data_IF_044860017750
#
_entry.id   IF_044860017750
#
_cell.length_a   1.000
_cell.length_b   1.000
_cell.length_c   1.000
_cell.angle_alpha   90.00
_cell.angle_beta   90.00
_cell.angle_gamma   90.00
#
_symmetry.space_group_name_H-M   'P 1'
#
loop_
_entity.id
_entity.type
_entity.pdbx_description
1 polymer ?
#
# COMPACT_ATOMS: atom_id res chain seq x y z
N UNK A 1 19.89 -8.82 25.03
CA UNK A 1 20.29 -7.58 25.80
C UNK A 1 19.19 -6.96 25.26
N UNK A 2 18.80 -6.00 26.65
CA UNK A 2 17.86 -5.37 26.84
C UNK A 2 17.72 -4.22 25.51
N UNK A 3 16.41 -4.00 25.48
CA UNK A 3 16.57 -2.95 24.59
C UNK A 3 16.32 -1.84 24.64
N UNK A 4 17.07 -0.73 23.93
CA UNK A 4 17.00 0.53 24.33
C UNK A 4 15.81 1.37 23.93
N UNK A 5 15.21 2.32 25.11
CA UNK A 5 14.34 2.80 25.19
C UNK A 5 14.80 4.00 25.35
N UNK A 6 13.92 5.22 25.22
CA UNK A 6 14.14 6.55 25.49
C UNK A 6 13.59 7.15 26.76
N UNK A 7 14.29 7.33 28.19
CA UNK A 7 13.57 7.83 28.79
C UNK A 7 13.26 8.93 29.37
N UNK A 8 12.36 9.13 30.59
CA UNK A 8 11.52 10.47 30.68
C UNK A 8 12.10 11.31 31.24
N UNK A 9 13.35 11.29 31.35
CA UNK A 9 14.96 12.16 31.66
C UNK A 9 15.52 13.03 30.44
N UNK A 10 15.61 12.07 29.39
CA UNK A 10 15.92 12.68 28.37
C UNK A 10 14.71 12.90 27.56
N UNK A 11 13.38 13.03 27.83
CA UNK A 11 12.65 13.97 27.00
C UNK A 11 11.90 15.19 27.35
N UNK A 12 12.57 14.65 29.24
CA UNK A 12 11.93 15.92 29.83
C UNK A 12 13.71 17.23 29.17
N UNK A 13 14.92 16.60 29.41
CA UNK A 13 15.29 17.66 29.13
C UNK A 13 15.73 18.21 27.71
N UNK A 14 14.61 17.39 26.23
CA UNK A 14 14.81 18.18 25.24
C UNK A 14 13.63 19.01 25.34
N UNK A 15 12.54 18.97 25.97
CA UNK A 15 10.92 19.75 26.38
C UNK A 15 11.72 21.25 26.90
N UNK A 16 12.34 20.78 28.09
CA UNK A 16 13.25 22.50 28.41
C UNK A 16 14.26 23.19 27.52
N UNK A 17 14.81 22.31 26.44
CA UNK A 17 16.15 23.26 26.13
C UNK A 17 15.83 23.79 24.50
N UNK A 18 14.77 22.79 24.07
CA UNK A 18 14.73 22.75 22.48
C UNK A 18 13.44 23.86 22.46
N UNK A 19 13.56 24.54 21.52
CA UNK A 19 12.78 25.58 21.07
C UNK A 19 11.91 25.80 19.64
N UNK A 20 12.48 25.48 18.56
CA UNK A 20 11.66 25.40 17.29
C UNK A 20 11.80 24.37 16.76
N UNK A 21 10.87 23.99 15.80
CA UNK A 21 10.48 22.83 14.95
C UNK A 21 11.75 22.38 14.41
N UNK A 22 12.70 22.92 13.91
CA UNK A 22 14.01 22.52 13.31
C UNK A 22 14.80 21.76 14.49
N UNK A 23 14.60 22.20 16.08
CA UNK A 23 15.43 21.31 16.72
C UNK A 23 15.00 20.14 17.17
N UNK A 24 13.47 20.29 17.18
CA UNK A 24 12.80 18.75 17.53
C UNK A 24 12.43 17.89 16.40
N UNK A 25 12.92 18.26 15.18
CA UNK A 25 12.73 17.25 14.36
C UNK A 25 14.75 16.66 14.12
N UNK A 26 15.76 17.74 14.04
CA UNK A 26 16.83 16.82 14.40
C UNK A 26 16.74 16.36 15.63
N UNK A 27 15.87 16.72 16.80
CA UNK A 27 15.92 15.47 17.92
C UNK A 27 15.37 14.20 17.59
N UNK A 28 14.42 14.31 16.98
CA UNK A 28 13.75 13.27 16.72
C UNK A 28 14.57 11.99 15.65
N UNK A 29 15.20 12.57 14.52
CA UNK A 29 16.60 11.74 14.17
C UNK A 29 17.26 11.28 15.13
N UNK A 30 17.84 11.49 15.73
CA UNK A 30 18.95 11.74 17.08
C UNK A 30 18.64 10.11 17.71
N UNK A 31 16.75 10.74 18.43
CA UNK A 31 16.74 9.57 18.61
C UNK A 31 15.93 8.10 18.23
N UNK A 32 15.54 8.30 17.02
CA UNK A 32 15.33 7.05 16.49
C UNK A 32 16.48 6.07 16.08
N UNK A 33 17.42 7.19 15.65
CA UNK A 33 18.46 6.14 15.36
C UNK A 33 19.39 5.66 16.42
N UNK A 34 19.47 6.37 17.72
CA UNK A 34 20.35 6.19 18.97
C UNK A 34 19.68 5.04 19.54
N UNK A 35 18.13 4.48 19.47
CA UNK A 35 17.26 3.75 20.39
C UNK A 35 16.99 2.57 19.41
N UNK A 36 17.52 2.46 18.07
CA UNK A 36 17.36 1.75 16.91
C UNK A 36 16.57 1.04 16.38
N UNK A 37 15.30 2.83 16.27
CA UNK A 37 13.79 2.14 15.51
C UNK A 37 13.85 1.94 13.92
N UNK A 38 13.37 0.61 13.65
CA UNK A 38 13.47 0.12 12.66
C UNK A 38 12.37 1.41 11.41
N UNK A 39 12.44 1.66 10.40
CA UNK A 39 11.71 2.65 9.22
C UNK A 39 11.19 1.55 8.36
N UNK A 40 10.49 1.60 7.46
CA UNK A 40 10.10 0.85 6.15
C UNK A 40 8.87 0.81 5.93
N UNK A 41 8.05 1.21 7.36
CA UNK A 41 6.37 1.18 6.98
C UNK A 41 5.83 2.19 5.83
N UNK A 42 6.35 3.09 5.48
CA UNK A 42 6.12 4.32 4.67
C UNK A 42 7.28 5.12 4.36
N UNK A 43 8.20 5.14 5.04
CA UNK A 43 9.53 5.75 4.40
C UNK A 43 11.02 5.42 5.31
N UNK A 44 12.07 5.18 4.62
CA UNK A 44 13.10 4.64 5.26
C UNK A 44 13.63 5.61 5.91
N UNK A 45 13.61 7.18 5.40
CA UNK A 45 14.36 8.06 6.02
C UNK A 45 13.97 8.95 7.37
N UNK A 46 14.66 8.47 8.23
CA UNK A 46 14.92 9.36 9.25
C UNK A 46 14.24 10.57 9.52
N UNK A 47 14.99 11.35 8.61
CA UNK A 47 14.45 12.82 8.44
C UNK A 47 13.03 13.05 8.21
N UNK A 48 12.59 12.67 6.89
CA UNK A 48 11.31 12.50 6.74
C UNK A 48 10.13 12.24 7.37
N UNK A 49 10.49 10.65 8.57
CA UNK A 49 9.76 10.39 9.22
C UNK A 49 9.86 11.45 10.64
N UNK A 50 11.21 11.92 10.88
CA UNK A 50 10.86 12.84 11.87
C UNK A 50 10.36 13.80 12.12
N UNK A 51 9.97 14.32 10.47
CA UNK A 51 9.38 15.83 10.32
C UNK A 51 7.89 15.46 10.14
N UNK A 52 7.67 13.91 9.82
CA UNK A 52 6.16 13.70 9.95
C UNK A 52 5.59 13.96 11.62
N UNK A 53 6.37 13.30 12.22
CA UNK A 53 6.12 13.31 13.38
C UNK A 53 5.78 14.59 13.79
N UNK A 54 6.37 15.57 13.80
CA UNK A 54 6.59 17.06 14.39
C UNK A 54 5.37 18.04 13.51
N UNK A 55 5.33 17.82 12.29
CA UNK A 55 4.59 18.79 11.27
C UNK A 55 3.06 18.21 11.79
N UNK A 56 2.86 16.97 11.43
CA UNK A 56 1.20 16.66 12.24
C UNK A 56 0.95 16.47 13.04
N UNK A 57 2.08 16.86 14.34
CA UNK A 57 1.49 17.36 15.65
C UNK A 57 1.15 19.14 15.67
N UNK A 58 1.48 20.08 14.59
CA UNK A 58 0.95 21.40 14.44
C UNK A 58 0.29 21.31 13.43
N UNK A 59 -0.24 20.35 12.88
CA UNK A 59 -1.42 20.38 11.68
C UNK A 59 -0.74 21.35 10.47
N UNK A 60 0.75 20.89 10.36
CA UNK A 60 0.89 21.55 9.12
C UNK A 60 1.31 20.29 7.87
N UNK A 61 1.29 21.26 6.50
CA UNK A 61 1.41 20.34 5.74
C UNK A 61 2.93 19.81 5.51
N UNK A 62 3.34 18.95 4.57
CA UNK A 62 4.72 19.04 4.41
C UNK A 62 5.41 19.59 3.63
N UNK A 63 5.08 20.53 2.98
CA UNK A 63 5.46 21.78 2.49
C UNK A 63 5.69 23.15 2.94
N UNK A 64 5.77 23.25 4.44
CA UNK A 64 5.85 24.19 5.57
C UNK A 64 6.82 25.02 5.29
N UNK A 65 6.79 26.30 4.93
CA UNK A 65 7.80 27.19 4.40
C UNK A 65 8.57 27.16 5.53
N UNK A 66 10.30 27.59 4.98
CA UNK A 66 11.38 27.38 5.74
C UNK A 66 11.58 28.32 7.19
N UNK A 67 10.65 29.57 7.10
CA UNK A 67 10.49 30.45 7.92
C UNK A 67 9.41 29.84 9.04
N UNK A 68 8.72 29.01 8.81
CA UNK A 68 7.41 28.79 9.73
C UNK A 68 8.65 27.51 10.65
N UNK A 69 9.65 26.52 10.30
CA UNK A 69 10.43 26.10 10.77
C UNK A 69 11.21 26.99 11.88
N UNK A 70 11.64 27.90 11.78
CA UNK A 70 12.12 28.56 12.77
C UNK A 70 11.04 29.02 13.86
N UNK A 71 9.57 28.97 13.58
CA UNK A 71 8.78 28.91 14.55
C UNK A 71 8.86 28.61 15.73
N UNK A 72 8.37 29.17 17.11
CA UNK A 72 8.76 28.48 18.70
C UNK A 72 7.55 27.67 18.79
N UNK A 73 8.01 26.45 19.26
CA UNK A 73 6.67 25.65 19.87
C UNK A 73 6.41 25.97 21.07
N UNK A 74 5.29 26.17 21.59
CA UNK A 74 4.17 25.98 22.65
C UNK A 74 4.58 24.86 23.60
N UNK A 75 4.67 25.16 25.06
CA UNK A 75 4.86 23.88 26.13
C UNK A 75 4.13 22.59 25.33
N UNK A 76 2.42 22.99 25.25
CA UNK A 76 1.47 21.48 24.77
C UNK A 76 2.30 21.13 23.38
N UNK A 77 2.90 21.77 22.53
CA UNK A 77 2.71 21.24 20.98
C UNK A 77 4.17 20.40 21.17
N UNK A 78 5.43 20.64 22.42
CA UNK A 78 6.65 20.01 22.70
C UNK A 78 6.03 18.45 23.65
N UNK A 79 5.42 18.78 24.11
CA UNK A 79 4.44 17.46 25.10
C UNK A 79 3.75 16.02 24.01
N UNK A 80 3.43 17.14 23.01
CA UNK A 80 2.42 15.86 22.63
C UNK A 80 3.56 15.52 21.33
N UNK A 81 4.82 16.08 20.58
CA UNK A 81 5.62 15.21 20.17
C UNK A 81 6.31 14.39 20.45
N UNK A 82 6.61 14.77 21.81
CA UNK A 82 8.00 14.15 22.80
C UNK A 82 7.22 12.69 22.99
N UNK A 83 5.82 12.87 23.38
CA UNK A 83 4.79 11.44 23.87
C UNK A 83 4.97 10.81 22.75
N UNK A 84 4.33 11.15 21.48
CA UNK A 84 4.62 10.20 20.01
C UNK A 84 5.89 10.08 19.87
N UNK A 85 6.96 10.45 20.31
CA UNK A 85 8.20 9.84 20.08
C UNK A 85 8.77 8.59 20.68
N UNK A 86 7.75 8.58 21.93
CA UNK A 86 8.09 8.00 23.20
C UNK A 86 7.64 6.87 22.76
N UNK A 87 6.40 6.70 22.27
CA UNK A 87 5.33 5.50 21.84
C UNK A 87 6.32 5.17 20.49
N UNK A 88 6.62 5.72 19.52
CA UNK A 88 7.54 5.32 18.18
C UNK A 88 8.74 4.50 18.83
N UNK A 89 9.54 5.11 19.48
CA UNK A 89 10.39 4.38 20.21
C UNK A 89 10.66 3.27 21.79
N UNK A 90 9.88 3.45 22.79
CA UNK A 90 9.46 2.31 23.14
C UNK A 90 8.83 1.35 23.35
N UNK A 91 7.12 1.71 22.22
CA UNK A 91 6.36 0.37 21.63
C UNK A 91 6.94 0.20 20.59
N UNK A 92 7.65 0.39 19.66
CA UNK A 92 7.87 0.50 18.33
C UNK A 92 6.65 0.15 17.16
N UNK A 93 5.44 1.35 17.94
CA UNK A 93 4.55 1.94 16.49
C UNK A 93 5.01 2.32 15.74
N UNK A 94 4.47 2.04 14.45
CA UNK A 94 4.79 2.60 13.21
C UNK A 94 3.94 4.40 13.50
N UNK A 95 4.92 5.36 13.01
CA UNK A 95 4.43 6.47 12.65
C UNK A 95 3.42 6.64 12.09
N UNK A 96 2.92 6.02 10.66
CA UNK A 96 1.39 6.06 10.70
C UNK A 96 0.44 5.69 11.40
N UNK A 97 0.38 4.31 12.30
CA UNK A 97 -0.43 4.28 13.20
C UNK A 97 -0.52 5.10 14.19
N UNK A 98 0.17 5.84 14.38
CA UNK A 98 0.12 6.95 15.55
C UNK A 98 -0.38 7.91 14.88
N UNK A 99 -0.22 8.28 13.90
CA UNK A 99 -0.74 9.66 13.09
C UNK A 99 -2.35 9.48 12.36
N UNK A 100 -2.72 7.82 12.89
CA UNK A 100 -3.46 7.31 11.91
C UNK A 100 -3.36 8.07 10.42
N UNK A 101 -2.32 8.42 10.14
CA UNK A 101 -2.04 9.36 8.11
C UNK A 101 -1.31 8.29 7.76
N UNK A 102 -1.56 7.73 6.70
CA UNK A 102 -0.55 7.31 5.35
C UNK A 102 -0.51 8.46 4.22
N UNK A 103 0.44 8.34 3.21
CA UNK A 103 0.27 8.86 1.87
C UNK A 103 0.24 7.53 0.77
N UNK A 104 -0.46 7.71 0.03
CA UNK A 104 0.13 6.88 -1.32
C UNK A 104 -0.86 8.10 -2.84
N UNK A 105 -0.44 7.46 -3.53
CA UNK A 105 -0.69 8.19 -4.98
C UNK A 105 -0.85 9.70 -4.58
N UNK A 106 0.43 10.54 -3.93
CA UNK A 106 0.23 11.81 -3.39
C UNK A 106 -0.93 12.20 -2.64
N UNK A 107 -1.97 11.58 -2.14
CA UNK A 107 -3.34 11.56 -1.06
C UNK A 107 -3.47 10.92 0.21
N UNK A 108 -3.75 12.00 1.27
CA UNK A 108 -3.51 11.17 2.50
C UNK A 108 -4.77 10.02 2.77
N UNK A 109 -4.66 8.98 3.58
CA UNK A 109 -5.62 8.01 3.89
C UNK A 109 -5.28 7.75 5.48
N UNK A 110 -6.49 7.34 6.12
CA UNK A 110 -6.58 7.36 7.20
C UNK A 110 -6.29 5.54 7.12
N UNK A 111 -5.43 5.70 8.34
CA UNK A 111 -4.43 4.17 8.59
C UNK A 111 -5.28 3.94 10.05
N UNK A 112 -5.16 2.38 10.59
CA UNK A 112 -4.79 1.91 11.98
C UNK A 112 -4.39 0.05 11.90
N UNK A 113 -4.52 -0.13 13.26
CA UNK A 113 -3.81 -1.08 12.83
C UNK A 113 -4.65 -2.28 12.56
N UNK A 114 -6.07 -2.26 11.35
CA UNK A 114 -6.94 -2.75 10.95
C UNK A 114 -6.31 -3.46 9.68
N UNK A 115 -5.16 -2.57 9.17
CA UNK A 115 -5.16 -2.86 7.74
C UNK A 115 -3.76 -2.26 7.35
N UNK A 116 -3.08 -2.99 6.28
CA UNK A 116 -1.76 -2.71 6.06
C UNK A 116 -1.45 -0.97 5.37
N UNK A 117 -0.24 -0.45 5.90
CA UNK A 117 0.10 0.95 5.67
C UNK A 117 0.39 0.81 4.11
N UNK A 118 -0.26 1.70 3.67
CA UNK A 118 -0.03 2.01 2.20
C UNK A 118 1.46 2.10 1.63
N UNK A 119 2.21 1.10 0.82
CA UNK A 119 3.51 1.24 0.17
C UNK A 119 3.65 0.47 -1.26
N UNK A 120 2.47 0.36 -1.74
CA UNK A 120 2.56 -0.22 -3.11
C UNK A 120 3.36 0.42 -4.17
N UNK A 121 4.08 -0.14 -4.96
CA UNK A 121 4.39 0.38 -6.33
C UNK A 121 3.29 0.65 -7.60
N UNK A 122 2.70 -0.24 -7.09
CA UNK A 122 1.19 0.24 -8.04
C UNK A 122 0.67 1.59 -8.36
N UNK A 123 1.34 2.64 -7.24
CA UNK A 123 0.94 3.68 -7.24
C UNK A 123 1.60 4.24 -8.73
N UNK A 124 2.86 4.15 -9.31
CA UNK A 124 3.09 4.08 -10.76
C UNK A 124 2.03 4.08 -12.11
N UNK A 125 1.79 2.57 -11.46
CA UNK A 125 0.98 2.39 -13.05
C UNK A 125 -0.41 3.05 -13.08
N UNK A 126 -1.05 3.47 -11.75
CA UNK A 126 -2.17 4.12 -11.31
C UNK A 126 -2.19 5.42 -12.40
N UNK A 127 -0.78 6.47 -11.87
CA UNK A 127 -0.44 7.53 -12.43
C UNK A 127 -0.10 7.62 -13.97
N UNK A 128 0.33 6.28 -14.42
CA UNK A 128 0.90 6.20 -15.93
C UNK A 128 -0.62 5.73 -16.54
N UNK A 129 -1.77 5.37 -15.44
CA UNK A 129 -3.15 5.07 -16.30
C UNK A 129 -3.26 3.40 -17.10
N UNK A 130 -1.64 2.79 -16.21
CA UNK A 130 -1.67 1.29 -17.21
C UNK A 130 -1.59 1.72 -18.70
N UNK A 131 -0.82 2.42 -19.13
CA UNK A 131 -0.47 2.69 -20.36
C UNK A 131 0.67 1.85 -20.39
N UNK A 132 0.84 0.83 -21.76
CA UNK A 132 -0.51 1.47 -23.08
C UNK A 132 -1.25 0.71 -22.97
N UNK A 133 -1.50 0.06 -22.36
CA UNK A 133 -3.06 -0.89 -22.37
C UNK A 133 -4.18 -0.29 -22.22
N UNK A 134 -4.44 0.66 -21.01
CA UNK A 134 -5.41 1.22 -20.65
C UNK A 134 -5.32 2.79 -21.67
N UNK A 135 -6.47 3.77 -21.65
CA UNK A 135 -6.65 5.07 -22.31
C UNK A 135 -7.44 5.44 -20.90
N UNK A 136 -7.30 7.16 -21.00
CA UNK A 136 -7.51 8.00 -20.21
C UNK A 136 -9.29 8.23 -20.39
N UNK A 137 -10.18 9.34 -19.84
CA UNK A 137 -11.64 9.31 -20.50
C UNK A 137 -11.60 9.91 -21.39
N UNK A 138 -10.76 10.77 -22.64
CA UNK A 138 -10.50 11.33 -23.24
C UNK A 138 -10.57 10.12 -24.35
N UNK A 139 -9.88 9.38 -24.28
CA UNK A 139 -9.31 7.99 -25.63
C UNK A 139 -8.20 8.25 -26.00
N UNK A 140 -7.50 8.95 -25.01
CA UNK A 140 -5.85 9.27 -24.87
C UNK A 140 -5.13 8.14 -24.19
N UNK A 141 -4.06 7.88 -25.06
CA UNK A 141 -2.90 7.33 -24.17
C UNK A 141 -1.91 7.87 -23.47
N UNK A 142 -1.32 7.90 -22.65
CA UNK A 142 -0.11 8.43 -21.83
C UNK A 142 0.82 7.83 -22.33
N UNK A 143 2.48 8.38 -21.95
CA UNK A 143 3.60 7.53 -22.52
C UNK A 143 3.98 6.00 -21.49
N UNK A 144 4.34 5.21 -22.06
CA UNK A 144 4.31 4.02 -21.90
C UNK A 144 6.12 4.26 -20.67
N UNK A 145 5.85 3.87 -19.86
CA UNK A 145 7.22 3.91 -19.30
C UNK A 145 7.61 2.70 -17.68
N UNK A 146 6.68 1.35 -18.42
CA UNK A 146 6.68 0.62 -18.00
C UNK A 146 6.78 -1.18 -18.99
N UNK A 147 6.23 -1.88 -18.79
CA UNK A 147 7.03 -3.51 -19.48
C UNK A 147 5.43 -3.71 -19.37
N UNK A 148 4.24 -3.22 -19.20
CA UNK A 148 3.32 -3.31 -19.61
C UNK A 148 2.87 -4.27 -21.16
N UNK A 149 2.12 -5.13 -21.32
CA UNK A 149 1.78 -5.85 -22.97
C UNK A 149 1.41 -4.45 -24.12
N UNK A 150 1.34 -4.85 -24.88
CA UNK A 150 0.52 -3.91 -25.86
C UNK A 150 -0.67 -4.63 -26.16
N UNK A 151 -1.78 -4.06 -25.48
CA UNK A 151 -3.17 -3.58 -26.34
C UNK A 151 -3.33 -3.04 -27.74
N UNK A 152 -4.19 -4.39 -28.74
CA UNK A 152 -4.38 -3.84 -30.12
C UNK A 152 -5.40 -2.90 -29.66
N UNK A 153 -6.40 -3.10 -29.19
CA UNK A 153 -7.42 -2.20 -28.79
C UNK A 153 -7.83 -1.25 -27.71
N UNK A 154 -7.19 -0.75 -27.07
CA UNK A 154 -6.76 -0.01 -25.60
C UNK A 154 -8.02 0.86 -25.53
N UNK A 155 -8.68 0.65 -24.33
CA UNK A 155 -10.15 1.37 -23.86
C UNK A 155 -10.01 2.12 -22.75
N UNK A 156 -10.86 3.10 -22.01
CA UNK A 156 -11.26 3.10 -20.70
C UNK A 156 -12.21 2.39 -20.03
N UNK A 157 -10.93 1.83 -18.99
CA UNK A 157 -11.47 0.53 -18.31
C UNK A 157 -12.98 1.24 -17.33
N UNK A 158 -13.99 0.63 -17.46
CA UNK A 158 -15.39 0.67 -17.27
C UNK A 158 -15.29 -0.01 -15.90
N UNK A 159 -15.43 -1.04 -15.64
CA UNK A 159 -15.37 -1.86 -14.91
C UNK A 159 -13.78 -2.33 -14.07
N UNK A 160 -13.39 -1.93 -12.81
CA UNK A 160 -12.23 -2.20 -12.34
C UNK A 160 -12.78 -3.02 -10.75
N UNK A 161 -11.76 -3.89 -10.62
CA UNK A 161 -11.82 -4.80 -9.23
C UNK A 161 -10.60 -4.55 -8.57
N UNK A 162 -10.79 -3.69 -6.97
CA UNK A 162 -9.30 -3.73 -6.48
C UNK A 162 -9.47 -4.84 -5.62
N UNK A 163 -8.44 -6.11 -5.75
CA UNK A 163 -9.13 -7.19 -4.35
C UNK A 163 -7.62 -7.10 -3.43
N UNK A 164 -8.39 -7.65 -1.89
CA UNK A 164 -7.64 -7.49 -1.11
C UNK A 164 -7.11 -5.65 -0.90
N UNK A 165 -8.12 -5.17 -0.85
CA UNK A 165 -8.10 -3.50 -0.70
C UNK A 165 -7.85 -2.82 0.25
N UNK A 166 -7.35 -3.70 1.45
CA UNK A 166 -7.41 -2.97 2.82
C UNK A 166 -7.75 -1.63 3.30
N UNK A 167 -7.23 -0.97 3.13
CA UNK A 167 -7.50 1.05 3.39
C UNK A 167 -8.16 1.30 2.61
N UNK A 168 -8.60 0.75 1.14
CA UNK A 168 -9.27 1.22 -0.14
C UNK A 168 -8.16 2.10 -0.86
N UNK A 169 -7.00 2.20 -0.53
CA UNK A 169 -5.83 3.52 -1.19
C UNK A 169 -5.84 2.81 -2.88
N UNK A 170 -5.41 1.93 -3.04
CA UNK A 170 -5.76 1.15 -4.52
C UNK A 170 -7.09 1.70 -5.47
N UNK A 171 -7.86 1.17 -4.66
CA UNK A 171 -9.66 2.12 -5.35
C UNK A 171 -9.20 2.77 -5.63
N UNK A 172 -9.50 3.76 -4.25
CA UNK A 172 -9.97 5.17 -4.25
C UNK A 172 -8.60 5.80 -5.46
N UNK A 173 -7.38 5.24 -5.61
CA UNK A 173 -6.40 5.75 -6.45
C UNK A 173 -7.07 5.96 -8.06
N UNK A 174 -7.37 4.63 -7.90
CA UNK A 174 -7.93 3.84 -9.30
C UNK A 174 -9.09 4.65 -9.62
N UNK A 175 -10.38 5.06 -8.93
CA UNK A 175 -11.16 6.40 -9.13
C UNK A 175 -11.13 7.39 -9.00
N UNK A 176 -9.78 7.96 -8.94
CA UNK A 176 -9.08 9.26 -9.48
C UNK A 176 -8.83 8.72 -10.60
N UNK A 177 -8.10 8.17 -11.30
CA UNK A 177 -7.60 7.83 -12.04
C UNK A 177 -8.53 7.49 -13.60
N UNK A 178 -9.52 6.99 -12.90
CA UNK A 178 -10.52 6.82 -14.16
C UNK A 178 -11.96 7.37 -13.44
N UNK A 179 -12.58 8.47 -13.45
CA UNK A 179 -13.44 9.33 -13.28
C UNK A 179 -14.49 8.70 -13.04
N UNK A 180 -14.91 8.23 -14.46
CA UNK A 180 -16.01 7.93 -15.16
C UNK A 180 -16.19 5.98 -14.94
N UNK A 181 -15.04 5.28 -14.21
CA UNK A 181 -14.83 3.64 -14.23
C UNK A 181 -15.86 3.53 -12.89
N UNK A 182 -16.56 2.45 -12.86
CA UNK A 182 -16.94 1.94 -11.50
C UNK A 182 -15.94 0.65 -10.77
N UNK A 183 -15.49 1.17 -9.84
CA UNK A 183 -14.41 0.30 -8.37
C UNK A 183 -15.21 0.00 -7.45
N UNK A 184 -15.44 -1.73 -8.05
CA UNK A 184 -15.07 -3.08 -6.60
C UNK A 184 -14.15 -2.87 -6.23
N UNK A 185 -14.05 -2.99 -4.20
CA UNK A 185 -13.15 -3.15 -3.79
C UNK A 185 -13.61 -4.22 -2.47
N UNK A 186 -12.51 -5.38 -2.60
CA UNK A 186 -12.59 -6.15 -2.28
C UNK A 186 -11.70 -6.99 -1.41
N UNK A 187 -12.41 -7.34 0.30
CA UNK A 187 -11.22 -7.65 1.59
C UNK A 187 -11.72 -8.86 2.09
N UNK A 188 -11.72 -9.95 2.24
CA UNK A 188 -12.07 -10.72 3.78
C UNK A 188 -12.44 -10.43 4.79
N UNK A 189 -11.57 -9.58 5.61
CA UNK A 189 -11.43 -8.55 6.65
C UNK A 189 -12.73 -7.19 7.06
N UNK A 190 -13.92 -7.53 7.24
CA UNK A 190 -14.64 -6.71 7.57
C UNK A 190 -14.46 -5.31 8.55
N UNK A 191 -13.26 -5.68 8.90
CA UNK A 191 -12.78 -4.54 9.69
C UNK A 191 -11.68 -3.55 9.09
N UNK A 192 -10.72 -4.34 7.83
CA UNK A 192 -10.37 -3.31 6.61
C UNK A 192 -11.45 -2.73 6.24
N UNK A 193 -12.32 -3.23 5.66
CA UNK A 193 -13.36 -2.38 5.06
C UNK A 193 -14.13 -0.87 5.64
N UNK A 194 -14.01 -1.58 6.85
CA UNK A 194 -14.67 -0.10 7.62
C UNK A 194 -13.42 0.79 7.57
N UNK A 195 -12.09 0.49 7.82
CA UNK A 195 -11.25 1.40 7.19
C UNK A 195 -11.67 2.24 6.01
N UNK A 196 -11.71 1.13 5.12
CA UNK A 196 -11.99 1.87 3.44
C UNK A 196 -13.11 2.41 3.56
N UNK A 197 -14.58 2.48 4.19
CA UNK A 197 -15.17 2.87 4.17
C UNK A 197 -14.85 4.62 5.00
N UNK A 198 -14.20 4.59 5.84
CA UNK A 198 -13.77 5.96 6.05
C UNK A 198 -13.18 6.74 5.18
N UNK A 199 -11.95 6.26 4.03
CA UNK A 199 -11.30 6.71 3.32
C UNK A 199 -12.10 6.73 1.95
N UNK A 200 -12.94 6.49 1.59
CA UNK A 200 -13.98 6.46 0.29
C UNK A 200 -14.88 7.84 0.94
N UNK A 201 -15.26 7.87 1.93
CA UNK A 201 -15.71 9.14 2.47
C UNK A 201 -14.96 10.21 2.55
N UNK A 202 -13.86 10.43 2.81
CA UNK A 202 -13.59 11.69 3.12
C UNK A 202 -13.05 11.81 1.49
N UNK A 203 -12.66 10.91 0.41
CA UNK A 203 -12.13 11.31 -0.78
C UNK A 203 -13.15 11.81 -1.51
N UNK A 204 -14.34 11.36 -1.14
CA UNK A 204 -15.74 11.83 -1.82
C UNK A 204 -16.18 10.86 -2.80
N UNK A 205 -15.40 9.45 -2.75
CA UNK A 205 -15.84 8.59 -4.03
C UNK A 205 -16.78 7.19 -3.36
N UNK A 206 -17.68 7.36 -1.62
CA UNK A 206 -18.16 6.04 -1.57
C UNK A 206 -19.63 5.77 -3.03
N UNK A 207 -19.95 6.72 -4.30
CA UNK A 207 -20.68 6.14 -4.88
C UNK A 207 -20.14 5.94 -6.08
N UNK A 208 -18.48 5.88 -6.27
CA UNK A 208 -17.96 5.28 -7.86
C UNK A 208 -16.78 3.72 -6.78
N UNK A 209 -17.01 3.65 -5.83
CA UNK A 209 -15.76 2.56 -5.07
C UNK A 209 -16.99 1.75 -3.83
N UNK A 210 -17.89 0.76 -4.35
CA UNK A 210 -18.26 -0.17 -3.74
C UNK A 210 -17.56 -0.96 -3.20
N UNK A 211 -17.30 -1.22 -1.72
CA UNK A 211 -17.01 -2.23 -0.63
C UNK A 211 -17.61 -3.21 -0.62
N UNK A 212 -16.92 -4.44 -0.49
CA UNK A 212 -17.40 -5.64 -0.49
C UNK A 212 -17.08 -7.11 0.10
N UNK A 213 -17.20 -7.46 1.06
CA UNK A 213 -16.63 -8.40 2.02
C UNK A 213 -16.45 -10.01 1.36
N UNK A 214 -15.41 -10.47 1.19
CA UNK A 214 -15.18 -11.10 0.15
C UNK A 214 -13.93 -11.98 0.43
N UNK A 215 -13.79 -13.66 0.61
CA UNK A 215 -12.83 -14.40 0.05
C UNK A 215 -12.61 -14.14 -1.42
N UNK A 216 -11.68 -13.11 -1.81
CA UNK A 216 -11.15 -13.24 -2.96
C UNK A 216 -12.37 -13.42 -3.88
N UNK A 217 -13.01 -14.16 -4.86
CA UNK A 217 -13.81 -14.19 -5.81
C UNK A 217 -15.31 -14.96 -5.12
N UNK A 218 -15.46 -15.49 -3.90
CA UNK A 218 -16.14 -15.87 -3.54
C UNK A 218 -17.62 -15.66 -3.27
N UNK A 219 -17.71 -13.90 -3.49
CA UNK A 219 -18.75 -12.96 -3.01
C UNK A 219 -19.14 -12.21 -4.38
N UNK A 220 -18.26 -12.41 -5.13
CA UNK A 220 -18.30 -11.58 -6.86
C UNK A 220 -19.31 -12.31 -7.68
N UNK A 221 -20.43 -11.22 -8.04
CA UNK A 221 -21.32 -12.09 -8.72
C UNK A 221 -20.54 -12.35 -9.93
N UNK A 222 -21.63 -13.98 -10.65
CA UNK A 222 -20.69 -14.38 -11.68
C UNK A 222 -20.79 -13.62 -13.13
N UNK A 223 -21.49 -13.06 -13.64
CA UNK A 223 -21.91 -12.03 -14.31
C UNK A 223 -21.17 -10.92 -14.43
N UNK A 224 -20.29 -10.23 -13.09
CA UNK A 224 -19.32 -9.53 -12.99
C UNK A 224 -17.95 -9.97 -14.37
N UNK A 225 -17.71 -9.07 -14.77
CA UNK A 225 -16.54 -9.22 -15.97
C UNK A 225 -15.87 -7.66 -15.71
N UNK A 226 -14.92 -7.85 -15.37
CA UNK A 226 -14.04 -6.46 -15.13
C UNK A 226 -13.22 -6.03 -16.38
N UNK A 227 -12.90 -4.79 -16.40
CA UNK A 227 -11.37 -4.68 -17.66
C UNK A 227 -9.97 -4.28 -16.95
N UNK A 228 -10.13 -4.13 -16.18
CA UNK A 228 -8.87 -4.60 -14.81
C UNK A 228 -9.08 -4.71 -13.35
N UNK A 229 -8.41 -5.77 -12.84
CA UNK A 229 -8.05 -6.41 -12.04
C UNK A 229 -6.67 -5.85 -11.17
N UNK A 230 -6.67 -5.61 -9.85
CA UNK A 230 -4.95 -5.02 -9.21
C UNK A 230 -5.35 -5.38 -8.38
N UNK A 231 -4.20 -5.87 -7.64
CA UNK A 231 -4.02 -6.42 -6.14
C UNK A 231 -2.87 -6.35 -5.58
N UNK A 232 -2.73 -6.36 -4.33
CA UNK A 232 -1.84 -6.30 -3.83
C UNK A 232 -1.75 -7.42 -2.25
N UNK A 233 -2.07 -8.69 -2.53
CA UNK A 233 -2.29 -9.30 -1.37
C UNK A 233 -1.17 -9.39 -0.71
N UNK A 234 -1.95 -10.53 0.31
CA UNK A 234 -0.44 -11.02 1.38
C UNK A 234 0.81 -11.69 0.57
N UNK A 235 1.78 -11.53 0.65
CA UNK A 235 2.97 -12.10 -0.12
C UNK A 235 4.36 -12.48 0.80
N UNK A 236 3.92 -12.29 2.31
CA UNK A 236 5.52 -12.33 2.72
C UNK A 236 5.27 -13.82 3.32
N UNK A 237 6.73 -15.05 3.04
CA UNK A 237 6.64 -16.08 3.48
C UNK A 237 6.57 -16.66 4.54
N UNK A 238 6.88 -17.40 5.24
CA UNK A 238 6.66 -17.82 6.80
C UNK A 238 8.02 -17.70 7.31
N UNK A 239 9.45 -17.99 6.62
CA UNK A 239 10.99 -17.16 7.11
C UNK A 239 10.85 -15.89 7.62
N UNK A 240 10.61 -15.44 6.15
CA UNK A 240 10.63 -13.47 6.51
C UNK A 240 9.67 -12.95 7.42
N UNK A 241 8.11 -13.82 7.42
CA UNK A 241 7.50 -13.51 8.78
C UNK A 241 7.96 -13.60 10.19
N UNK A 242 9.14 -14.29 10.45
CA UNK A 242 9.83 -15.07 11.65
C UNK A 242 10.80 -13.76 11.68
N UNK A 243 11.22 -12.84 10.70
CA UNK A 243 12.73 -12.25 10.96
C UNK A 243 11.95 -10.78 11.17
N UNK A 244 10.34 -10.62 11.04
CA UNK A 244 10.42 -9.27 11.06
C UNK A 244 10.42 -8.28 12.25
N UNK A 245 11.00 -7.29 11.46
CA UNK A 245 11.30 -6.01 12.92
C UNK A 245 10.15 -5.97 13.46
N UNK A 246 10.24 -5.59 14.80
CA UNK A 246 9.17 -5.06 15.65
C UNK A 246 7.78 -4.41 15.18
N UNK A 247 8.19 -3.01 14.47
CA UNK A 247 7.48 -2.31 14.04
C UNK A 247 6.68 -2.67 12.98
N UNK A 248 6.89 -3.57 11.79
CA UNK A 248 5.87 -4.76 11.01
C UNK A 248 5.14 -5.51 11.83
N UNK A 249 5.41 -5.94 13.42
CA UNK A 249 4.23 -6.87 13.73
C UNK A 249 3.21 -6.08 14.63
N UNK A 250 3.19 -4.61 14.07
CA UNK A 250 1.80 -4.07 14.52
C UNK A 250 0.80 -3.94 13.47
N UNK A 251 1.56 -3.96 12.17
CA UNK A 251 0.44 -4.55 10.90
C UNK A 251 -0.01 -5.87 11.27
N UNK A 252 -1.56 -6.55 10.43
CA UNK A 252 -2.51 -7.07 10.52
C UNK A 252 -1.79 -8.24 10.00
N UNK A 253 -1.52 -9.63 10.93
CA UNK A 253 -0.85 -10.70 10.05
C UNK A 253 -1.45 -10.98 8.73
N UNK A 254 -2.76 -10.73 8.46
CA UNK A 254 -3.51 -11.25 7.73
C UNK A 254 -3.18 -10.55 6.59
N UNK A 255 -2.76 -9.31 6.56
CA UNK A 255 -2.75 -8.88 5.85
C UNK A 255 -0.96 -8.77 5.10
N UNK A 256 -0.18 -9.79 5.90
CA UNK A 256 1.28 -9.84 5.57
C UNK A 256 1.33 -11.32 5.15
N UNK A 257 0.77 -12.12 6.06
CA UNK A 257 1.54 -13.94 5.99
C UNK A 257 0.68 -14.29 4.44
N UNK A 258 1.42 -15.57 3.75
CA UNK A 258 0.85 -15.98 2.98
C UNK A 258 1.00 -17.16 2.46
N UNK A 259 1.26 -17.58 3.71
CA UNK A 259 1.71 -19.56 3.40
C UNK A 259 3.06 -19.53 3.12
N UNK A 260 3.77 -20.74 2.68
CA UNK A 260 4.58 -21.16 3.04
C UNK A 260 6.16 -20.44 1.92
N UNK A 261 5.09 -20.47 0.64
CA UNK A 261 5.92 -19.50 -0.33
C UNK A 261 5.79 -17.86 -0.56
N UNK A 262 4.27 -17.64 -0.16
CA UNK A 262 3.76 -15.86 -0.55
C UNK A 262 3.21 -16.43 -1.51
N UNK A 263 2.29 -17.52 -2.24
CA UNK A 263 1.65 -17.45 -2.78
C UNK A 263 0.24 -18.11 -3.09
N UNK A 264 -0.49 -18.22 -1.76
CA UNK A 264 -1.26 -19.26 -1.62
C UNK A 264 -3.00 -18.43 -2.01
N UNK A 265 -2.86 -17.14 -1.50
CA UNK A 265 -3.82 -16.18 -2.04
C UNK A 265 -3.57 -16.08 -3.99
N UNK A 266 -2.45 -15.55 -4.53
CA UNK A 266 -2.19 -15.85 -5.96
C UNK A 266 -2.62 -17.23 -6.56
N UNK A 267 -1.98 -18.21 -6.40
CA UNK A 267 -2.84 -19.35 -6.93
C UNK A 267 -4.01 -19.33 -7.41
N UNK A 268 -5.25 -19.18 -6.23
CA UNK A 268 -6.92 -19.14 -6.08
C UNK A 268 -6.71 -17.65 -7.14
N UNK A 269 -6.05 -16.83 -7.05
CA UNK A 269 -6.75 -15.47 -7.82
C UNK A 269 -6.55 -16.06 -9.41
N UNK A 270 -5.28 -16.55 -9.95
CA UNK A 270 -5.18 -16.77 -10.75
C UNK A 270 -5.70 -17.98 -11.85
N UNK A 271 -6.46 -19.07 -10.70
CA UNK A 271 -7.18 -20.20 -10.65
C UNK A 271 -8.63 -19.43 -11.49
N UNK A 272 -9.13 -18.35 -11.04
CA UNK A 272 -10.30 -17.92 -11.15
C UNK A 272 -10.33 -16.65 -12.32
N UNK A 273 -9.47 -16.08 -12.31
CA UNK A 273 -9.31 -14.71 -13.10
C UNK A 273 -9.70 -14.67 -14.30
N UNK A 274 -9.53 -15.99 -15.15
CA UNK A 274 -9.80 -15.80 -16.24
C UNK A 274 -11.35 -15.96 -17.01
N UNK A 275 -11.99 -16.21 -15.35
CA UNK A 275 -13.56 -16.20 -15.46
C UNK A 275 -14.70 -14.54 -14.84
N UNK A 276 -13.27 -13.72 -14.40
CA UNK A 276 -13.65 -12.79 -14.56
C UNK A 276 -13.28 -11.30 -15.29
N UNK A 277 -12.72 -11.69 -15.83
CA UNK A 277 -11.70 -10.65 -17.06
C UNK A 277 -12.64 -10.81 -18.32
N UNK A 278 -12.92 -9.40 -18.57
CA UNK A 278 -13.50 -9.34 -19.96
C UNK A 278 -12.85 -9.86 -20.60
N UNK A 279 -12.72 -9.67 -22.30
CA UNK A 279 -11.84 -10.46 -23.28
C UNK A 279 -10.43 -9.63 -23.59
N UNK A 280 -10.56 -8.10 -23.43
CA UNK A 280 -9.61 -7.76 -23.37
C UNK A 280 -9.08 -6.81 -22.23
N UNK A 281 -9.22 -7.84 -21.10
CA UNK A 281 -9.32 -7.57 -19.60
C UNK A 281 -7.71 -7.31 -19.06
N UNK A 282 -6.90 -6.56 -18.51
CA UNK A 282 -5.81 -7.09 -17.67
C UNK A 282 -6.11 -7.49 -16.37
N UNK A 283 -5.31 -8.17 -15.50
CA UNK A 283 -4.43 -8.69 -13.88
C UNK A 283 -3.45 -8.04 -13.76
N UNK A 284 -3.42 -7.26 -12.94
CA UNK A 284 -2.38 -6.88 -12.04
C UNK A 284 -1.76 -6.94 -10.25
N UNK A 285 -0.80 -7.67 -10.58
CA UNK A 285 -0.61 -8.27 -8.70
C UNK A 285 0.72 -8.18 -8.40
N UNK A 286 0.66 -7.58 -7.32
CA UNK A 286 2.08 -7.41 -6.72
C UNK A 286 2.28 -9.01 -5.61
N UNK A 287 3.46 -9.38 -5.68
CA UNK A 287 3.61 -10.79 -5.09
C UNK A 287 5.28 -10.05 -4.30
N UNK A 288 5.63 -8.74 -4.41
CA UNK A 288 7.50 -8.77 -3.43
C UNK A 288 8.05 -9.28 -4.14
N UNK A 289 8.79 -9.95 -2.63
CA UNK A 289 10.03 -11.19 -2.23
C UNK A 289 9.60 -12.74 -3.05
N UNK A 290 8.37 -12.65 -3.45
CA UNK A 290 7.56 -13.92 -3.99
C UNK A 290 7.79 -14.29 -5.24
N UNK A 291 8.00 -13.18 -5.94
CA UNK A 291 8.12 -13.11 -7.62
C UNK A 291 9.41 -14.70 -7.52
N UNK A 292 10.39 -14.71 -6.88
CA UNK A 292 10.91 -16.07 -7.46
C UNK A 292 10.37 -16.74 -7.18
N UNK A 293 9.75 -17.24 -5.88
CA UNK A 293 8.79 -18.71 -5.78
C UNK A 293 7.87 -18.81 -7.53
N UNK A 294 7.33 -17.56 -7.87
CA UNK A 294 5.90 -17.59 -9.22
C UNK A 294 6.89 -18.41 -9.93
N UNK A 295 8.32 -17.38 -10.21
CA UNK A 295 9.17 -18.16 -11.19
C UNK A 295 9.27 -19.27 -11.46
N UNK A 296 9.82 -20.01 -10.13
CA UNK A 296 9.87 -21.55 -10.31
C UNK A 296 8.62 -22.02 -10.84
N UNK A 297 7.71 -22.10 -9.90
CA UNK A 297 6.37 -22.47 -9.46
C UNK A 297 5.73 -22.80 -11.48
N UNK A 298 5.53 -21.49 -11.67
CA UNK A 298 5.44 -20.80 -12.82
C UNK A 298 6.09 -20.62 -13.87
N UNK A 299 6.86 -21.56 -14.42
CA UNK A 299 8.00 -21.20 -15.19
C UNK A 299 7.45 -21.01 -16.89
N UNK A 300 6.63 -22.03 -17.39
CA UNK A 300 6.14 -21.74 -18.16
C UNK A 300 5.12 -20.68 -18.69
N UNK A 301 4.66 -19.75 -17.66
CA UNK A 301 3.60 -18.47 -17.87
C UNK A 301 4.66 -17.70 -17.97
N UNK A 302 4.47 -16.95 -19.85
CA UNK A 302 5.21 -15.56 -19.94
C UNK A 302 4.05 -14.19 -19.13
N UNK A 303 4.87 -14.72 -17.87
CA UNK A 303 4.75 -13.08 -16.74
C UNK A 303 5.08 -11.91 -17.79
N UNK A 304 4.56 -10.91 -18.15
CA UNK A 304 4.99 -9.29 -18.02
C UNK A 304 5.54 -8.49 -16.46
N UNK A 305 6.38 -9.40 -16.01
CA UNK A 305 6.95 -8.58 -14.76
C UNK A 305 7.30 -6.92 -15.12
N UNK A 306 6.96 -6.03 -14.51
CA UNK A 306 6.71 -4.74 -14.41
C UNK A 306 8.08 -4.08 -14.32
N UNK A 307 8.47 -2.96 -14.51
CA UNK A 307 9.26 -2.00 -13.82
C UNK A 307 9.07 -0.34 -13.73
N UNK A 308 9.69 -0.16 -12.14
CA UNK A 308 8.95 1.13 -12.04
C UNK A 308 10.55 2.61 -12.01
N UNK A 309 9.52 3.20 -11.90
CA UNK A 309 10.60 4.52 -12.01
C UNK A 309 11.14 4.53 -10.41
N UNK A 310 10.52 4.72 -9.31
CA UNK A 310 10.52 5.06 -8.30
C UNK A 310 10.94 4.03 -7.87
N UNK A 311 11.85 2.81 -7.98
CA UNK A 311 11.41 1.62 -7.35
C UNK A 311 10.24 0.21 -6.87
N UNK A 312 11.00 -0.45 -6.38
CA UNK A 312 10.05 -1.32 -6.58
C UNK A 312 10.19 -2.42 -7.13
N UNK A 313 9.71 -4.07 -6.90
CA UNK A 313 9.78 -5.02 -8.16
C UNK A 313 9.14 -5.97 -7.54
N UNK A 314 8.48 -7.20 -8.30
CA UNK A 314 7.43 -8.07 -8.09
C UNK A 314 5.97 -7.79 -7.98
N UNK A 315 5.78 -7.33 -9.04
CA UNK A 315 4.81 -6.73 -9.93
C UNK A 315 4.64 -7.29 -10.82
N UNK A 316 4.02 -8.01 -11.44
CA UNK A 316 3.33 -8.90 -13.04
C UNK A 316 2.33 -8.41 -13.62
N UNK A 317 2.09 -8.42 -14.60
CA UNK A 317 0.57 -8.45 -15.51
C UNK A 317 0.21 -9.65 -16.49
N UNK A 318 -0.92 -9.81 -16.18
CA UNK A 318 -1.27 -10.78 -17.19
C UNK A 318 -2.49 -10.62 -18.16
N UNK A 319 -2.53 -10.77 -18.94
CA UNK A 319 -3.87 -10.51 -20.14
C UNK A 319 -4.45 -11.68 -20.11
N UNK A 320 -5.83 -11.12 -20.07
CA UNK A 320 -7.31 -12.56 -19.80
C UNK A 320 -6.92 -13.68 -20.93
N UNK A 321 -6.58 -13.35 -22.40
CA UNK A 321 -5.76 -14.29 -23.11
C UNK A 321 -4.55 -15.18 -22.33
N UNK A 322 -4.25 -14.52 -21.99
CA UNK A 322 -2.87 -15.45 -21.29
C UNK A 322 -3.42 -16.30 -20.21
N UNK A 323 -4.45 -15.65 -19.32
CA UNK A 323 -5.27 -16.21 -17.80
C UNK A 323 -6.09 -17.53 -18.48
N UNK A 324 -6.89 -17.11 -19.67
CA UNK A 324 -7.41 -18.59 -20.21
C UNK A 324 -6.63 -19.06 -20.55
N UNK A 325 -5.51 -18.83 -21.44
CA UNK A 325 -4.30 -19.93 -21.91
C UNK A 325 -3.61 -20.59 -21.15
N UNK A 326 -3.39 -20.17 -19.75
CA UNK A 326 -2.57 -20.84 -18.47
C UNK A 326 -3.53 -21.35 -17.72
N UNK A 327 -4.95 -21.32 -17.92
CA UNK A 327 -6.26 -22.01 -17.05
C UNK A 327 -6.02 -22.74 -15.89
N UNK A 328 -5.48 -24.27 -16.99
CA UNK A 328 -5.14 -25.51 -16.63
C UNK A 328 -3.98 -25.40 -15.70
N UNK A 329 -3.06 -24.87 -15.97
CA UNK A 329 -1.49 -24.67 -14.87
C UNK A 329 -2.24 -23.95 -13.65
N UNK A 330 -2.77 -22.86 -13.23
CA UNK A 330 -3.22 -22.44 -12.48
C UNK A 330 -4.23 -23.14 -11.50
N UNK A 331 -5.29 -24.03 -12.00
CA UNK A 331 -6.05 -24.66 -11.27
C UNK A 331 -5.01 -26.22 -10.99
N UNK A 332 -4.26 -26.77 -11.43
CA UNK A 332 -3.53 -27.80 -10.87
C UNK A 332 -2.92 -27.15 -9.91
N UNK A 333 -2.28 -25.84 -9.90
CA UNK A 333 -1.33 -25.36 -8.44
C UNK A 333 -1.95 -25.27 -6.97
N UNK A 334 -3.44 -25.25 -6.78
CA UNK A 334 -4.33 -24.85 -6.22
C UNK A 334 -4.63 -26.93 -5.56
N UNK A 335 -4.40 -27.51 -6.02
CA UNK A 335 -4.26 -29.02 -5.83
C UNK A 335 -3.30 -29.45 -4.96
N UNK A 336 -2.30 -28.78 -5.19
CA UNK A 336 -1.16 -29.42 -4.52
C UNK A 336 -0.54 -28.85 -3.30
#
# INVERSE_FOLDING_TARGET
>A
MERPTISPEHLQEAAENLVNIRDFIRFGVTALRQYDAHLGQGTEDYFAESSALVLQTLSLEWKADAEILDAKLLPSEKAEFLSLLERRINERVPTSYLLNLAYFFNKPFYVDERVLIPRSPIAELIEQRFAPYCLDENGQMLEALNSLPENPKPKTPQRILDMCTGSGCIAIALAYAYPESEVDATDISKEALEVASINTEHHNKQYQVALLESDLFAKIPAENQYDLIVSNPPYVDAEDMADLPEEFLHEPELALAAGQDGLDLVRKMLAQAADYLTEEGLIVIEVGNSEWAMRQNFNTVDFHWLTFQKGGSGIFALTAEQCRRYKEIFQQSIQN
#
